data_IF_759887702425
#
_entry.id   IF_759887702425
#
_cell.length_a   1.000
_cell.length_b   1.000
_cell.length_c   1.000
_cell.angle_alpha   90.00
_cell.angle_beta   90.00
_cell.angle_gamma   90.00
#
_symmetry.space_group_name_H-M   'P 1'
#
loop_
_entity.id
_entity.type
_entity.pdbx_description
1 polymer ?
#
# COMPACT_ATOMS: atom_id res chain seq x y z
N UNK A 1 8.77 -44.88 19.05
CA UNK A 1 8.94 -45.76 17.90
C UNK A 1 9.74 -46.59 17.75
N UNK A 2 9.59 -47.27 16.40
CA UNK A 2 10.04 -48.26 16.14
C UNK A 2 11.53 -48.75 15.37
N UNK A 3 12.08 -49.53 15.12
CA UNK A 3 13.88 -49.34 15.06
C UNK A 3 13.65 -48.76 13.68
N UNK A 4 12.40 -49.17 12.83
CA UNK A 4 12.65 -48.51 11.24
C UNK A 4 12.67 -47.07 11.29
N UNK A 5 11.72 -46.80 12.08
CA UNK A 5 11.29 -45.34 12.48
C UNK A 5 12.92 -44.43 13.08
N UNK A 6 13.28 -45.05 14.10
CA UNK A 6 14.83 -44.36 14.63
C UNK A 6 15.73 -44.59 13.35
N UNK A 7 15.92 -45.62 12.57
CA UNK A 7 16.62 -45.32 11.08
C UNK A 7 16.21 -44.10 10.35
N UNK A 8 14.99 -43.86 9.68
CA UNK A 8 14.66 -42.91 9.36
C UNK A 8 14.81 -41.27 9.70
N UNK A 9 14.61 -41.55 11.15
CA UNK A 9 15.17 -40.49 11.77
C UNK A 9 16.74 -39.99 11.66
N UNK A 10 17.73 -40.85 11.99
CA UNK A 10 18.76 -40.85 11.84
C UNK A 10 19.36 -40.94 10.72
N UNK A 11 18.45 -40.83 8.80
CA UNK A 11 19.25 -40.95 8.23
C UNK A 11 18.43 -39.33 7.28
N UNK A 12 17.51 -38.89 8.01
CA UNK A 12 16.68 -37.45 8.06
C UNK A 12 18.03 -36.29 8.71
N UNK A 13 18.43 -37.27 9.76
CA UNK A 13 19.84 -36.36 10.37
C UNK A 13 21.11 -36.71 9.66
N UNK A 14 21.10 -36.76 8.06
CA UNK A 14 22.35 -36.88 7.96
C UNK A 14 22.75 -37.84 7.34
N UNK A 15 22.66 -39.26 8.54
CA UNK A 15 23.38 -40.55 8.13
C UNK A 15 22.99 -41.02 6.63
N UNK A 16 23.81 -42.30 6.67
CA UNK A 16 23.42 -42.96 5.23
C UNK A 16 22.64 -44.06 5.71
N UNK A 17 22.16 -44.84 4.64
CA UNK A 17 21.32 -45.82 4.95
C UNK A 17 22.63 -46.99 5.87
N UNK A 18 23.11 -47.67 5.32
CA UNK A 18 24.61 -48.22 6.32
C UNK A 18 24.73 -47.71 7.38
N UNK A 19 25.42 -46.36 7.51
CA UNK A 19 25.56 -45.57 8.44
C UNK A 19 24.25 -45.79 9.67
N UNK A 20 22.96 -45.82 9.38
CA UNK A 20 21.83 -45.64 10.34
C UNK A 20 21.81 -47.30 10.77
N UNK A 21 22.04 -47.98 9.42
CA UNK A 21 21.80 -49.66 10.02
C UNK A 21 22.53 -50.08 10.76
N UNK A 22 24.15 -49.65 10.31
CA UNK A 22 24.93 -50.22 11.48
C UNK A 22 25.25 -49.72 12.57
N UNK A 23 24.99 -48.37 13.00
CA UNK A 23 24.57 -47.45 14.42
C UNK A 23 23.85 -48.04 15.26
N UNK A 24 22.52 -48.65 14.22
CA UNK A 24 21.07 -49.09 15.53
C UNK A 24 21.71 -50.38 15.80
N UNK A 25 22.75 -51.52 15.00
CA UNK A 25 22.77 -52.63 15.09
C UNK A 25 23.69 -52.92 16.85
N UNK A 26 24.54 -51.37 16.63
CA UNK A 26 25.99 -50.97 17.30
C UNK A 26 25.58 -51.10 18.15
N UNK A 27 24.44 -50.39 18.63
CA UNK A 27 23.65 -49.79 19.85
C UNK A 27 23.38 -50.79 20.93
N UNK A 28 22.55 -51.91 19.58
CA UNK A 28 21.91 -53.44 20.27
C UNK A 28 23.15 -54.13 21.08
N UNK A 29 24.44 -53.95 20.40
CA UNK A 29 25.26 -55.27 20.46
C UNK A 29 26.32 -53.93 21.95
N UNK A 30 25.97 -53.15 21.72
CA UNK A 30 27.00 -52.56 23.18
C UNK A 30 28.17 -52.04 21.86
N UNK A 31 29.13 -53.33 22.07
CA UNK A 31 30.55 -53.09 21.06
C UNK A 31 30.32 -54.57 20.47
N UNK A 32 30.85 -54.24 18.94
CA UNK A 32 31.04 -55.60 18.32
C UNK A 32 32.23 -55.71 17.25
N UNK A 33 32.75 -56.73 16.69
CA UNK A 33 34.09 -56.66 15.98
C UNK A 33 32.97 -55.96 14.52
N UNK A 34 33.89 -55.50 13.31
CA UNK A 34 33.45 -55.26 12.22
C UNK A 34 32.78 -56.36 11.37
N UNK A 35 33.38 -57.41 11.46
CA UNK A 35 33.11 -59.13 10.71
C UNK A 35 31.40 -59.08 12.07
N UNK A 36 31.56 -59.09 12.80
CA UNK A 36 30.18 -59.47 13.55
C UNK A 36 29.07 -58.18 13.36
N UNK A 37 29.40 -57.34 13.30
CA UNK A 37 28.38 -55.99 13.03
C UNK A 37 28.01 -55.93 11.47
N UNK A 38 28.86 -56.61 10.32
CA UNK A 38 28.49 -56.80 9.44
C UNK A 38 27.65 -57.88 9.51
N UNK A 39 27.43 -58.79 9.90
CA UNK A 39 26.68 -59.98 10.01
C UNK A 39 25.11 -59.64 10.88
N UNK A 40 25.27 -58.97 11.51
CA UNK A 40 24.30 -58.11 12.37
C UNK A 40 23.04 -57.30 12.05
N UNK A 41 23.58 -56.16 10.87
CA UNK A 41 23.24 -55.58 10.03
C UNK A 41 23.42 -56.19 8.52
N UNK A 42 22.17 -55.28 7.45
CA UNK A 42 22.65 -55.75 6.47
C UNK A 42 23.71 -55.00 5.58
N UNK A 43 25.15 -54.69 5.77
CA UNK A 43 25.71 -53.98 5.22
C UNK A 43 26.61 -54.62 4.59
N UNK A 44 26.96 -54.78 3.87
CA UNK A 44 28.18 -55.70 2.81
C UNK A 44 29.68 -55.71 3.50
N UNK A 45 30.00 -56.81 4.51
CA UNK A 45 31.20 -56.48 4.68
C UNK A 45 32.78 -55.54 3.74
N UNK A 46 32.43 -55.56 2.63
CA UNK A 46 33.29 -54.51 1.63
C UNK A 46 33.01 -53.38 2.23
N UNK A 47 32.12 -52.60 2.61
CA UNK A 47 31.50 -51.33 2.95
C UNK A 47 31.60 -50.81 4.66
N UNK A 48 31.39 -52.18 5.39
CA UNK A 48 31.53 -52.03 6.98
C UNK A 48 32.71 -50.97 7.38
N UNK A 49 33.49 -50.98 6.88
CA UNK A 49 35.27 -50.31 7.51
C UNK A 49 35.27 -48.89 7.02
N UNK A 50 34.47 -48.31 6.04
CA UNK A 50 34.03 -47.12 5.38
C UNK A 50 33.08 -46.70 6.37
N UNK A 51 31.92 -47.08 6.36
CA UNK A 51 30.80 -46.91 7.25
C UNK A 51 31.13 -46.73 8.44
N UNK A 52 32.37 -47.60 9.60
CA UNK A 52 33.27 -47.31 10.80
C UNK A 52 33.22 -46.17 10.67
N UNK A 53 34.20 -45.83 10.03
CA UNK A 53 35.20 -44.07 10.02
C UNK A 53 34.72 -43.30 9.28
N UNK A 54 33.73 -43.68 8.82
CA UNK A 54 32.61 -42.52 8.62
C UNK A 54 31.93 -42.20 10.09
N UNK A 55 31.23 -42.78 10.58
CA UNK A 55 30.58 -42.78 12.39
C UNK A 55 31.12 -42.36 12.84
N UNK A 56 32.50 -42.83 13.24
CA UNK A 56 33.80 -42.10 14.53
C UNK A 56 34.30 -40.93 14.15
N UNK A 57 34.16 -40.73 12.04
CA UNK A 57 34.76 -39.53 12.25
C UNK A 57 33.33 -37.80 12.24
N UNK A 58 31.90 -38.63 12.58
CA UNK A 58 31.20 -38.08 13.01
C UNK A 58 31.17 -37.74 14.59
N UNK A 59 31.57 -38.95 15.40
CA UNK A 59 31.61 -38.73 16.47
C UNK A 59 30.52 -39.98 17.34
N UNK A 60 30.13 -40.73 16.58
CA UNK A 60 28.75 -41.44 16.70
C UNK A 60 29.45 -42.39 17.56
N UNK A 61 30.26 -43.43 17.21
CA UNK A 61 30.92 -44.39 17.63
C UNK A 61 32.66 -44.36 17.86
N UNK A 62 33.38 -45.33 18.68
CA UNK A 62 35.01 -45.13 18.94
C UNK A 62 35.24 -46.80 18.32
N UNK A 63 36.59 -46.76 17.45
CA UNK A 63 37.02 -48.18 16.73
C UNK A 63 38.49 -47.75 18.10
N UNK A 64 38.54 -49.35 18.06
CA UNK A 64 39.35 -49.64 18.88
C UNK A 64 39.99 -50.93 18.73
N UNK A 65 41.20 -51.79 18.33
CA UNK A 65 42.16 -52.81 18.06
C UNK A 65 42.16 -53.94 18.71
N UNK A 66 41.02 -55.15 18.93
CA UNK A 66 41.29 -56.13 20.17
C UNK A 66 41.31 -57.39 19.03
N UNK A 67 42.32 -57.95 18.44
CA UNK A 67 42.58 -59.17 17.62
C UNK A 67 42.36 -58.64 16.50
N UNK A 68 41.08 -57.90 16.13
CA UNK A 68 40.35 -57.29 14.69
C UNK A 68 39.73 -56.11 15.66
N UNK A 69 39.63 -54.84 14.21
CA UNK A 69 39.07 -53.89 14.46
C UNK A 69 37.56 -53.88 15.38
N UNK A 70 37.52 -53.22 16.00
CA UNK A 70 35.91 -53.11 17.30
C UNK A 70 35.43 -51.99 17.11
N UNK A 71 34.52 -51.86 17.08
CA UNK A 71 33.65 -50.19 17.75
C UNK A 71 32.63 -50.56 18.77
N UNK A 72 32.37 -48.97 19.50
CA UNK A 72 31.13 -49.08 20.37
C UNK A 72 30.46 -47.85 20.14
N UNK A 73 29.23 -48.05 20.42
CA UNK A 73 28.42 -47.00 20.48
C UNK A 73 29.68 -45.54 21.29
N UNK A 74 29.18 -44.40 21.24
CA UNK A 74 29.60 -43.18 21.84
C UNK A 74 28.74 -43.32 23.16
N UNK A 75 28.86 -42.34 24.19
CA UNK A 75 28.23 -41.69 24.80
C UNK A 75 26.62 -41.47 24.28
N UNK A 76 25.67 -41.46 24.83
CA UNK A 76 24.27 -41.46 23.68
C UNK A 76 24.09 -39.90 24.05
N UNK A 77 24.79 -39.09 25.05
CA UNK A 77 24.39 -37.73 25.15
C UNK A 77 24.79 -36.53 23.78
N UNK A 78 26.15 -37.33 23.13
CA UNK A 78 27.00 -36.68 22.44
C UNK A 78 25.88 -37.34 20.94
N UNK A 79 25.62 -37.70 20.67
CA UNK A 79 24.78 -38.13 19.61
C UNK A 79 22.85 -37.62 19.82
N UNK A 80 22.63 -36.99 21.17
CA UNK A 80 21.47 -36.64 21.70
C UNK A 80 21.50 -35.28 21.03
N UNK A 81 22.76 -34.47 21.75
CA UNK A 81 22.99 -33.11 21.44
C UNK A 81 23.48 -32.83 20.38
N UNK A 82 23.74 -33.55 19.34
CA UNK A 82 23.75 -33.73 17.86
C UNK A 82 22.68 -33.29 17.03
N UNK A 83 21.73 -34.63 17.32
CA UNK A 83 20.48 -34.30 17.22
C UNK A 83 19.46 -33.16 17.37
N UNK A 84 19.78 -32.90 18.75
CA UNK A 84 18.78 -31.52 19.25
C UNK A 84 19.33 -30.47 18.58
N UNK A 85 20.82 -30.38 18.14
CA UNK A 85 21.50 -28.66 17.84
C UNK A 85 20.78 -28.29 16.58
N UNK A 86 20.81 -30.11 15.59
CA UNK A 86 20.03 -29.85 14.12
C UNK A 86 18.52 -29.68 13.91
N UNK A 87 17.74 -30.45 14.81
CA UNK A 87 16.42 -29.30 15.15
C UNK A 87 16.11 -28.22 15.64
N UNK A 88 17.48 -27.56 16.05
CA UNK A 88 17.11 -26.18 16.72
C UNK A 88 17.40 -25.22 15.00
N UNK A 89 18.54 -25.85 14.46
CA UNK A 89 18.36 -25.06 13.28
C UNK A 89 17.45 -25.26 11.99
N UNK A 90 16.85 -26.45 12.75
CA UNK A 90 15.58 -26.67 11.37
C UNK A 90 14.42 -25.64 11.55
N UNK A 91 14.48 -25.47 13.18
CA UNK A 91 13.19 -24.19 13.50
C UNK A 91 13.80 -23.52 13.21
N UNK A 92 14.76 -22.55 13.32
CA UNK A 92 14.93 -21.41 13.31
C UNK A 92 14.75 -21.13 11.56
N UNK A 93 15.53 -21.97 10.68
CA UNK A 93 15.14 -21.75 9.10
C UNK A 93 13.77 -21.63 9.17
N UNK A 94 12.90 -22.50 9.44
CA UNK A 94 11.15 -22.46 9.27
C UNK A 94 10.98 -21.14 9.92
N UNK A 95 11.07 -20.41 11.21
CA UNK A 95 11.21 -19.26 11.22
C UNK A 95 11.52 -18.22 9.88
N UNK A 96 12.87 -18.03 10.17
CA UNK A 96 12.92 -17.23 8.90
C UNK A 96 12.91 -17.48 7.66
N UNK A 97 12.39 -18.23 7.36
CA UNK A 97 11.47 -18.81 5.96
C UNK A 97 10.04 -18.02 6.41
N UNK A 98 9.71 -18.32 7.28
CA UNK A 98 8.04 -17.40 7.93
C UNK A 98 8.40 -16.09 7.99
N UNK A 99 9.49 -15.66 8.60
CA UNK A 99 8.96 -14.60 8.85
C UNK A 99 9.94 -13.84 7.14
N UNK A 100 10.91 -14.31 6.52
CA UNK A 100 10.88 -13.79 5.14
C UNK A 100 9.99 -13.69 4.43
N UNK A 101 8.83 -14.92 4.39
CA UNK A 101 7.50 -14.51 3.78
C UNK A 101 6.28 -13.74 4.24
N UNK A 102 6.88 -13.50 6.00
CA UNK A 102 6.02 -12.01 6.45
C UNK A 102 6.40 -10.76 6.05
N UNK A 103 8.09 -10.93 5.87
CA UNK A 103 8.58 -9.38 5.32
C UNK A 103 8.38 -9.25 3.63
N UNK A 104 7.73 -7.86 3.58
CA UNK A 104 7.04 -7.09 2.76
C UNK A 104 8.10 -7.54 1.57
N UNK A 105 7.67 -7.89 -0.11
CA UNK A 105 8.82 -7.60 -0.73
C UNK A 105 8.19 -6.22 -0.79
N UNK A 106 9.62 -5.20 -1.37
CA UNK A 106 9.45 -4.32 -1.99
C UNK A 106 8.67 -4.55 -3.77
N UNK A 107 7.90 -4.44 -3.53
CA UNK A 107 6.58 -3.88 -4.60
C UNK A 107 5.91 -3.56 -3.68
N UNK A 108 5.41 -2.12 -3.59
CA UNK A 108 4.35 -0.84 -3.31
C UNK A 108 3.36 -1.98 -3.28
N UNK A 109 2.66 -2.40 -2.53
CA UNK A 109 1.44 -3.07 -2.08
C UNK A 109 0.23 -2.16 -2.82
N UNK A 110 0.19 -2.27 -4.28
CA UNK A 110 -1.14 -0.87 -5.20
C UNK A 110 -2.69 -0.98 -4.33
N UNK A 111 -2.66 -2.46 -3.43
CA UNK A 111 -3.82 -2.48 -2.94
C UNK A 111 -3.93 -3.42 -1.70
N UNK A 112 -4.57 -3.50 -0.73
CA UNK A 112 -4.39 -3.50 0.31
C UNK A 112 -6.03 -3.56 0.83
N UNK A 113 -6.69 -5.27 1.12
CA UNK A 113 -7.85 -5.38 2.01
C UNK A 113 -7.27 -6.01 3.69
N UNK A 114 -8.74 -4.70 4.24
CA UNK A 114 -8.49 -5.18 5.54
C UNK A 114 -10.10 -5.38 6.30
N UNK A 115 -10.11 -6.09 7.40
CA UNK A 115 -11.22 -6.54 7.56
C UNK A 115 -11.87 -5.70 8.87
N UNK A 116 -11.20 -4.39 9.23
CA UNK A 116 -11.44 -3.66 10.07
C UNK A 116 -11.44 -2.12 9.94
N UNK A 117 -12.87 -1.69 10.27
CA UNK A 117 -12.90 -0.12 9.94
C UNK A 117 -11.88 0.76 10.14
N UNK A 118 -11.29 0.45 11.34
CA UNK A 118 -10.72 1.11 12.11
C UNK A 118 -9.10 0.91 12.12
N UNK A 119 -8.59 0.26 11.43
CA UNK A 119 -7.50 -0.23 10.34
C UNK A 119 -7.51 1.08 8.82
N UNK A 120 -8.54 1.43 8.46
CA UNK A 120 -8.51 2.37 7.63
C UNK A 120 -8.82 3.60 7.66
N UNK A 121 -9.31 3.55 8.90
CA UNK A 121 -9.55 5.16 9.76
C UNK A 121 -8.40 5.87 10.13
N UNK A 122 -7.41 4.96 10.87
CA UNK A 122 -6.81 5.66 11.21
C UNK A 122 -5.32 5.37 10.32
N UNK A 123 -5.20 4.30 8.95
CA UNK A 123 -4.38 5.00 7.81
C UNK A 123 -4.52 6.22 7.26
N UNK A 124 -5.78 6.53 7.06
CA UNK A 124 -6.37 7.60 6.65
C UNK A 124 -6.36 8.86 7.31
N UNK A 125 -6.78 9.31 8.64
CA UNK A 125 -5.60 9.66 9.74
C UNK A 125 -4.02 10.09 9.60
N UNK A 126 -3.47 9.35 9.34
CA UNK A 126 -1.99 9.49 9.20
C UNK A 126 -1.56 10.18 7.98
N UNK A 127 -2.73 9.47 6.90
CA UNK A 127 -2.16 10.24 5.19
C UNK A 127 -2.87 11.37 5.53
N UNK A 128 -4.03 12.27 5.72
CA UNK A 128 -4.67 13.05 5.80
C UNK A 128 -3.39 14.19 6.69
N UNK A 129 -2.41 13.72 7.85
CA UNK A 129 -2.27 14.40 8.45
C UNK A 129 -0.89 14.96 7.97
N UNK A 130 -0.09 14.24 6.48
CA UNK A 130 1.02 14.52 6.36
C UNK A 130 0.62 15.31 4.90
N UNK A 131 -0.72 15.62 4.37
CA UNK A 131 -0.73 16.04 3.34
C UNK A 131 -0.89 17.63 3.05
N UNK A 132 -0.25 18.07 1.39
CA UNK A 132 0.26 19.08 1.70
C UNK A 132 -0.34 19.32 -0.03
N UNK A 133 -1.13 18.38 -0.79
CA UNK A 133 -1.71 18.55 -2.11
C UNK A 133 -3.16 19.29 -2.13
N UNK A 134 -3.79 17.81 -1.46
CA UNK A 134 -5.72 17.76 -1.75
C UNK A 134 -5.69 16.51 -0.86
N UNK A 135 -6.84 16.60 0.19
CA UNK A 135 -7.63 15.69 0.70
C UNK A 135 -8.90 15.98 0.67
N UNK A 136 -9.13 14.84 -0.56
CA UNK A 136 -11.39 14.26 -0.65
C UNK A 136 -11.57 13.24 0.06
N UNK A 137 -12.21 13.77 1.02
CA UNK A 137 -13.21 13.00 2.38
C UNK A 137 -14.57 12.84 2.44
N UNK A 138 -15.11 12.12 2.64
CA UNK A 138 -16.46 11.65 2.85
C UNK A 138 -16.47 10.71 4.02
N UNK A 139 -17.13 11.22 4.90
CA UNK A 139 -17.15 10.93 6.30
C UNK A 139 -18.67 11.45 7.24
N UNK A 140 -19.32 10.90 7.85
CA UNK A 140 -20.41 11.42 8.92
C UNK A 140 -19.81 12.38 10.10
N UNK A 141 -20.47 13.23 10.75
CA UNK A 141 -20.22 14.02 11.46
C UNK A 141 -19.25 13.51 12.83
N UNK A 142 -19.47 12.50 13.28
CA UNK A 142 -18.44 12.01 14.52
C UNK A 142 -17.49 11.93 13.62
N UNK A 143 -17.34 10.83 12.79
CA UNK A 143 -15.94 10.61 11.59
C UNK A 143 -14.91 12.19 11.65
N UNK A 144 -15.86 13.16 11.64
CA UNK A 144 -15.29 14.28 10.93
C UNK A 144 -14.63 15.03 12.20
N UNK A 145 -14.69 15.07 13.00
CA UNK A 145 -14.84 15.46 14.83
C UNK A 145 -13.89 15.21 14.77
N UNK A 146 -13.57 13.35 14.87
CA UNK A 146 -12.02 12.34 14.92
C UNK A 146 -10.94 12.98 14.11
N UNK A 147 -11.35 13.53 12.79
CA UNK A 147 -9.96 13.80 11.90
C UNK A 147 -9.71 15.08 12.39
N UNK A 148 -10.84 15.68 12.67
CA UNK A 148 -10.48 17.59 12.88
C UNK A 148 -9.11 17.55 13.18
N UNK A 149 -8.42 17.11 14.35
CA UNK A 149 -7.16 17.75 14.33
C UNK A 149 -6.16 17.26 13.16
N UNK A 150 -6.03 16.00 12.80
CA UNK A 150 -5.31 15.79 11.36
C UNK A 150 -5.74 16.46 10.30
N UNK A 151 -7.34 17.09 9.69
CA UNK A 151 -7.61 18.30 8.61
C UNK A 151 -6.70 19.30 9.23
N UNK A 152 -6.71 19.87 10.66
CA UNK A 152 -6.24 21.00 10.81
C UNK A 152 -4.80 21.32 10.53
N UNK A 153 -4.13 20.18 10.30
CA UNK A 153 -2.28 19.80 10.22
C UNK A 153 -2.67 19.75 8.92
N UNK A 154 -3.37 19.23 7.47
CA UNK A 154 -2.80 19.44 6.33
C UNK A 154 -3.61 20.71 5.81
N UNK A 155 -4.49 21.11 6.08
CA UNK A 155 -4.86 22.55 5.91
C UNK A 155 -4.10 23.59 6.34
N UNK A 156 -3.18 23.62 7.18
CA UNK A 156 -2.07 24.64 7.86
C UNK A 156 -0.89 24.32 6.53
N UNK A 157 -0.42 22.99 6.01
CA UNK A 157 0.62 22.11 5.06
C UNK A 157 0.25 23.31 3.76
N UNK A 158 -1.32 23.40 4.08
CA UNK A 158 -1.42 24.43 2.54
C UNK A 158 -2.49 23.15 1.39
N UNK A 159 -2.87 21.79 1.79
CA UNK A 159 -3.72 21.11 1.38
C UNK A 159 -4.76 21.64 1.12
N UNK A 160 -5.63 21.41 -0.54
CA UNK A 160 -6.74 21.66 -0.68
C UNK A 160 -8.02 20.98 0.35
N UNK A 161 -8.59 20.97 1.34
CA UNK A 161 -9.56 19.99 2.04
C UNK A 161 -10.76 19.95 1.68
N UNK A 162 -11.53 19.00 0.70
CA UNK A 162 -12.63 19.28 0.52
C UNK A 162 -13.39 17.85 1.00
N UNK A 163 -14.84 18.19 1.95
CA UNK A 163 -15.50 17.36 3.04
C UNK A 163 -16.80 17.15 2.45
N UNK A 164 -17.30 15.98 2.15
CA UNK A 164 -18.58 15.61 2.21
C UNK A 164 -19.06 14.89 3.10
N UNK A 165 -20.23 15.88 4.29
CA UNK A 165 -20.76 15.17 5.29
C UNK A 165 -22.19 14.93 4.86
N UNK A 166 -22.02 12.99 5.36
CA UNK A 166 -23.63 12.74 5.35
C UNK A 166 -23.99 12.33 6.91
N UNK A 167 -25.31 11.57 6.87
CA UNK A 167 -25.67 11.41 8.24
C UNK A 167 -26.23 9.62 7.92
N UNK A 168 -26.45 8.86 8.44
CA UNK A 168 -26.57 7.35 8.81
C UNK A 168 -27.86 7.22 8.54
N UNK A 169 -28.69 8.09 8.60
CA UNK A 169 -30.48 8.09 9.01
C UNK A 169 -30.59 9.59 8.56
N UNK A 170 -31.76 9.61 7.82
CA UNK A 170 -32.48 10.93 7.15
C UNK A 170 -32.92 11.34 7.57
N UNK A 171 -32.51 12.15 9.03
CA UNK A 171 -33.36 12.95 10.23
C UNK A 171 -32.16 14.18 9.74
N UNK A 172 -32.34 15.49 10.00
CA UNK A 172 -31.71 16.82 10.29
C UNK A 172 -30.46 16.38 10.73
N UNK A 173 -29.58 17.02 10.12
CA UNK A 173 -28.02 16.98 10.94
C UNK A 173 -28.67 17.65 12.32
N UNK A 174 -27.85 16.99 13.31
CA UNK A 174 -26.74 18.34 14.49
C UNK A 174 -26.35 18.70 13.32
N UNK A 175 -26.32 20.05 12.55
CA UNK A 175 -25.52 21.04 12.12
C UNK A 175 -24.33 21.37 12.66
N UNK A 176 -22.83 20.65 12.38
CA UNK A 176 -21.94 21.32 12.77
C UNK A 176 -21.69 22.53 12.20
N UNK A 177 -21.61 23.58 13.49
CA UNK A 177 -21.34 24.84 13.14
C UNK A 177 -20.64 25.41 12.18
N UNK A 178 -20.57 26.58 11.45
CA UNK A 178 -20.08 26.88 10.03
C UNK A 178 -18.62 27.22 10.99
N UNK A 179 -18.54 27.50 11.55
CA UNK A 179 -17.53 27.96 12.43
C UNK A 179 -16.15 26.84 12.89
N UNK A 180 -16.95 26.04 12.99
CA UNK A 180 -16.48 24.51 13.17
C UNK A 180 -15.56 24.06 11.95
N UNK A 181 -15.93 24.53 10.75
CA UNK A 181 -15.08 24.30 9.61
C UNK A 181 -13.73 25.19 9.05
N UNK A 182 -13.82 26.37 9.84
CA UNK A 182 -12.74 27.42 9.78
C UNK A 182 -11.39 26.95 10.06
N UNK A 183 -10.66 27.00 8.62
CA UNK A 183 -9.46 26.62 9.44
C UNK A 183 -8.96 24.42 9.04
N UNK A 184 -9.82 24.06 8.83
CA UNK A 184 -10.19 22.67 9.04
C UNK A 184 -10.14 21.93 7.51
N UNK A 185 -11.09 22.82 6.58
CA UNK A 185 -11.97 22.85 5.44
C UNK A 185 -11.57 23.82 4.52
N UNK A 186 -11.39 23.03 3.25
CA UNK A 186 -11.49 24.13 1.91
C UNK A 186 -12.53 24.32 1.46
N UNK A 187 -13.38 23.45 1.47
CA UNK A 187 -14.86 23.39 1.24
C UNK A 187 -15.66 22.44 1.39
N UNK A 188 -16.79 22.78 2.48
CA UNK A 188 -17.59 21.18 2.47
C UNK A 188 -18.94 21.38 1.60
N UNK A 189 -19.15 20.18 1.69
CA UNK A 189 -20.75 19.52 0.84
C UNK A 189 -21.69 18.79 2.10
N UNK A 190 -23.29 18.78 1.60
CA UNK A 190 -23.63 18.06 2.51
C UNK A 190 -24.49 17.20 1.41
N UNK A 191 -24.64 15.57 2.07
CA UNK A 191 -25.57 14.57 1.84
C UNK A 191 -26.55 14.15 2.32
N UNK A 192 -27.55 14.48 1.69
CA UNK A 192 -28.73 13.48 2.95
C UNK A 192 -29.08 12.34 2.43
N UNK A 193 -27.74 11.13 1.99
CA UNK A 193 -27.45 9.59 1.44
C UNK A 193 -26.73 9.04 2.49
N UNK A 194 -26.99 7.93 3.15
CA UNK A 194 -25.57 7.11 3.38
C UNK A 194 -24.42 6.70 2.53
N UNK A 195 -23.23 6.82 2.93
CA UNK A 195 -21.98 6.74 2.01
C UNK A 195 -21.01 6.05 2.31
N UNK A 196 -20.25 5.21 2.04
CA UNK A 196 -18.97 4.44 2.15
C UNK A 196 -18.33 5.57 2.70
N UNK A 197 -17.31 5.58 3.77
CA UNK A 197 -15.78 6.24 3.70
C UNK A 197 -15.09 5.91 3.14
N UNK A 198 -14.69 7.56 2.48
CA UNK A 198 -14.06 7.42 1.36
C UNK A 198 -12.59 8.46 1.87
N UNK A 199 -11.40 8.61 1.79
CA UNK A 199 -10.10 9.14 2.29
C UNK A 199 -9.43 9.14 0.66
N UNK A 200 -9.28 10.24 -0.12
CA UNK A 200 -8.00 10.47 -1.38
C UNK A 200 -7.37 11.81 -0.89
N UNK A 201 -6.09 11.00 -0.56
CA UNK A 201 -5.00 12.21 -0.32
C UNK A 201 -3.69 12.15 -1.41
N UNK A 202 -3.35 13.60 -1.86
CA UNK A 202 -2.27 13.55 -2.62
C UNK A 202 -2.50 12.87 -3.82
N UNK A 203 -3.25 12.78 -4.29
CA UNK A 203 -3.49 11.78 -5.54
C UNK A 203 -2.52 10.50 -5.82
N UNK A 204 -2.27 10.17 -4.63
CA UNK A 204 -1.38 8.93 -4.91
C UNK A 204 -1.36 7.54 -3.62
N UNK A 205 -2.89 8.13 -2.26
CA UNK A 205 -3.26 7.23 -1.22
C UNK A 205 -5.13 7.35 -1.21
N UNK A 206 -5.15 6.26 -1.67
CA UNK A 206 -6.71 6.07 -1.15
C UNK A 206 -7.50 5.13 0.00
N UNK A 207 -8.23 5.54 1.06
CA UNK A 207 -8.66 4.64 1.69
C UNK A 207 -10.58 4.56 1.75
N UNK A 208 -10.78 3.83 1.74
CA UNK A 208 -12.36 3.15 1.03
C UNK A 208 -12.85 1.99 2.19
N UNK A 209 -13.90 2.93 2.88
CA UNK A 209 -14.87 1.31 3.98
C UNK A 209 -16.42 1.48 3.65
N UNK A 210 -17.12 0.27 3.04
CA UNK A 210 -18.08 0.42 2.95
C UNK A 210 -19.06 1.01 4.09
N UNK A 211 -20.64 1.50 3.83
CA UNK A 211 -21.41 1.95 5.05
C UNK A 211 -21.28 0.66 5.67
N UNK A 212 -22.03 1.32 6.97
CA UNK A 212 -22.38 -0.29 8.07
C UNK A 212 -23.19 -1.77 7.56
N UNK A 213 -24.57 -0.87 6.79
CA UNK A 213 -25.26 -1.65 6.42
C UNK A 213 -24.53 -2.47 5.31
N UNK A 214 -23.45 -2.41 4.70
CA UNK A 214 -23.02 -3.14 3.76
C UNK A 214 -23.24 -4.36 3.74
N UNK A 215 -23.43 -5.41 2.60
CA UNK A 215 -23.15 -6.88 2.72
C UNK A 215 -22.06 -7.41 2.53
N UNK A 216 -21.06 -6.70 2.65
CA UNK A 216 -19.53 -6.78 2.68
C UNK A 216 -19.03 -6.21 3.85
N UNK A 217 -18.35 -6.46 4.70
CA UNK A 217 -17.49 -5.68 5.39
C UNK A 217 -16.16 -5.48 5.84
N UNK A 218 -15.35 -5.05 4.26
CA UNK A 218 -13.95 -5.15 4.05
C UNK A 218 -13.36 -3.40 4.20
N UNK A 219 -12.23 -2.87 4.46
CA UNK A 219 -11.81 -1.79 4.41
C UNK A 219 -10.69 -2.15 2.51
N UNK A 220 -10.54 -1.13 1.98
CA UNK A 220 -9.54 -0.74 1.34
C UNK A 220 -8.50 0.08 0.92
N UNK A 221 -7.34 -0.12 1.07
CA UNK A 221 -6.31 0.58 1.61
C UNK A 221 -5.49 0.31 -0.09
N UNK A 222 -5.20 1.93 -0.83
CA UNK A 222 -4.59 1.93 -1.90
C UNK A 222 -3.19 3.01 -1.97
N UNK A 223 -2.35 2.70 -2.21
CA UNK A 223 -1.28 3.41 -2.48
C UNK A 223 -0.52 3.30 -3.72
N UNK A 224 -1.14 3.93 -4.65
CA UNK A 224 -0.98 3.89 -6.33
C UNK A 224 -2.45 4.89 -6.64
N UNK A 225 -0.92 5.90 -7.69
CA UNK A 225 -1.61 6.55 -8.02
C UNK A 225 -2.69 6.62 -9.76
N UNK A 226 -2.65 5.87 -10.13
CA UNK A 226 -3.62 5.34 -11.27
C UNK A 226 -4.82 5.10 -10.26
N UNK A 227 -4.85 3.70 -9.67
CA UNK A 227 -6.26 3.35 -8.66
C UNK A 227 -6.81 4.74 -8.10
N UNK A 228 -5.93 5.87 -7.26
CA UNK A 228 -6.60 6.55 -6.69
C UNK A 228 -7.11 7.64 -7.47
N UNK A 229 -6.72 7.64 -8.77
CA UNK A 229 -7.70 8.63 -10.15
C UNK A 229 -9.00 7.75 -10.04
N UNK A 230 -9.27 6.47 -10.27
CA UNK A 230 -10.50 5.92 -10.01
C UNK A 230 -11.36 6.22 -8.69
N UNK A 231 -11.41 6.26 -7.40
CA UNK A 231 -11.45 6.42 -6.44
C UNK A 231 -11.74 8.61 -5.83
N UNK A 232 -11.21 9.44 -6.94
CA UNK A 232 -11.31 9.84 -7.17
C UNK A 232 -12.65 10.54 -8.13
N UNK A 233 -12.59 9.94 -9.30
CA UNK A 233 -13.41 10.18 -9.93
C UNK A 233 -15.55 9.83 -9.47
N UNK A 234 -15.05 8.37 -8.85
CA UNK A 234 -16.31 8.23 -7.57
C UNK A 234 -16.57 8.74 -6.43
N UNK A 235 -15.45 9.47 -5.90
CA UNK A 235 -16.12 10.50 -5.02
C UNK A 235 -16.62 11.97 -5.81
N UNK A 236 -15.24 12.41 -6.78
CA UNK A 236 -16.21 14.11 -7.73
C UNK A 236 -17.89 13.48 -8.02
N UNK A 237 -17.84 12.24 -8.79
CA UNK A 237 -19.42 12.08 -9.40
C UNK A 237 -20.16 12.40 -8.53
N UNK A 238 -19.88 11.11 -7.47
CA UNK A 238 -21.31 10.52 -6.36
C UNK A 238 -21.04 11.36 -5.24
N UNK A 239 -19.93 11.20 -4.68
CA UNK A 239 -20.29 12.21 -3.36
C UNK A 239 -19.77 13.65 -3.45
N UNK A 240 -19.52 14.68 -4.33
CA UNK A 240 -19.30 15.92 -4.19
C UNK A 240 -20.18 16.84 -5.34
N UNK A 241 -20.09 16.60 -6.55
CA UNK A 241 -20.35 17.55 -7.59
C UNK A 241 -22.17 17.89 -7.20
N UNK A 242 -22.57 16.79 -6.93
CA UNK A 242 -23.85 17.14 -7.13
C UNK A 242 -25.32 17.35 -5.78
N UNK A 243 -24.12 17.76 -4.57
CA UNK A 243 -24.79 18.40 -3.39
C UNK A 243 -24.14 19.67 -2.97
N UNK A 244 -24.96 20.11 -2.10
CA UNK A 244 -25.00 21.59 -2.08
C UNK A 244 -23.49 22.10 -1.03
N UNK A 245 -23.13 23.34 -1.31
CA UNK A 245 -22.01 23.66 -0.20
C UNK A 245 -22.88 24.03 0.46
N UNK A 246 -22.10 23.68 2.11
CA UNK A 246 -22.33 24.33 3.27
C UNK A 246 -21.35 25.43 3.56
N UNK A 247 -20.30 25.01 3.31
CA UNK A 247 -19.09 26.02 3.66
C UNK A 247 -17.89 26.03 2.57
N UNK A 248 -17.49 27.31 2.49
CA UNK A 248 -16.64 27.15 1.33
C UNK A 248 -15.48 28.79 2.49
N UNK A 249 -13.84 28.22 2.52
CA UNK A 249 -12.91 29.54 2.47
C UNK A 249 -12.47 30.64 1.50
N UNK A 250 -13.03 29.48 0.50
CA UNK A 250 -12.44 30.12 -0.98
C UNK A 250 -13.57 31.70 -1.05
N UNK A 251 -12.29 32.80 -1.09
CA UNK A 251 -13.05 34.20 -2.39
C UNK A 251 -13.36 33.71 -4.17
N UNK A 252 -14.67 34.56 -3.95
CA UNK A 252 -15.06 34.67 -5.72
C UNK A 252 -13.52 35.57 -6.47
N UNK A 253 -13.05 36.71 -5.68
CA UNK A 253 -11.71 37.41 -5.91
C UNK A 253 -10.36 36.30 -5.57
N UNK A 254 -9.49 36.74 -6.36
CA UNK A 254 -8.22 36.28 -6.64
C UNK A 254 -7.13 36.57 -5.35
N UNK A 255 -6.50 36.20 -4.45
CA UNK A 255 -6.22 34.70 -5.78
C UNK A 255 -6.74 33.10 -5.24
N UNK A 256 -7.64 32.45 -6.06
CA UNK A 256 -8.53 31.69 -6.40
C UNK A 256 -7.23 30.18 -6.70
N UNK A 257 -7.15 29.23 -6.05
CA UNK A 257 -6.77 28.06 -6.13
C UNK A 257 -7.79 26.96 -6.40
N UNK A 258 -6.63 26.05 -7.41
CA UNK A 258 -7.45 24.75 -8.12
C UNK A 258 -6.50 23.75 -7.88
N UNK A 259 -7.11 22.74 -7.29
CA UNK A 259 -6.37 21.26 -7.51
C UNK A 259 -6.89 20.75 -8.22
N UNK A 260 -7.72 20.74 -8.95
CA UNK A 260 -8.31 20.45 -10.65
C UNK A 260 -8.86 21.30 -11.41
N UNK A 261 -7.84 20.72 -12.88
CA UNK A 261 -8.06 21.25 -13.93
C UNK A 261 -9.53 21.84 -14.64
N UNK A 262 -10.20 20.91 -14.15
CA UNK A 262 -11.46 20.61 -14.37
C UNK A 262 -12.50 21.71 -13.94
N UNK A 263 -12.38 22.00 -12.51
CA UNK A 263 -13.17 23.19 -11.50
C UNK A 263 -12.66 24.21 -12.21
N UNK A 264 -10.81 24.45 -12.16
CA UNK A 264 -10.59 25.48 -13.07
C UNK A 264 -10.86 26.11 -14.42
N UNK A 265 -12.12 25.36 -14.92
CA UNK A 265 -12.03 25.15 -16.55
C UNK A 265 -13.52 25.59 -16.53
N UNK A 266 -14.43 25.46 -15.37
CA UNK A 266 -15.75 25.44 -15.05
C UNK A 266 -15.99 26.75 -14.82
N UNK A 267 -15.01 27.51 -14.23
CA UNK A 267 -15.04 29.01 -13.58
C UNK A 267 -14.19 29.74 -14.62
N UNK A 268 -13.50 29.49 -15.08
CA UNK A 268 -12.28 30.41 -16.56
C UNK A 268 -13.11 30.49 -17.59
N UNK A 269 -13.63 29.34 -18.05
CA UNK A 269 -14.17 29.43 -19.31
C UNK A 269 -15.78 30.57 -19.67
N UNK A 270 -16.60 30.36 -18.85
CA UNK A 270 -17.19 31.58 -19.16
C UNK A 270 -16.88 33.16 -19.15
N UNK A 271 -15.29 33.64 -18.15
CA UNK A 271 -15.02 34.50 -18.06
C UNK A 271 -13.97 35.05 -18.99
N UNK A 272 -13.48 34.02 -20.03
CA UNK A 272 -12.77 34.10 -21.38
C UNK A 272 -13.92 34.29 -22.36
N UNK A 273 -15.13 33.95 -22.40
CA UNK A 273 -15.79 34.02 -23.51
C UNK A 273 -16.63 35.36 -23.27
N UNK A 274 -16.56 35.95 -21.84
CA UNK A 274 -16.75 37.35 -22.02
C UNK A 274 -15.57 38.18 -22.25
N UNK A 275 -14.73 37.79 -22.40
CA UNK A 275 -13.21 38.48 -22.81
C UNK A 275 -12.53 39.17 -21.78
N UNK A 276 -12.51 38.64 -20.49
CA UNK A 276 -11.71 38.82 -19.35
C UNK A 276 -10.62 37.67 -19.94
N UNK A 277 -9.40 38.70 -19.41
CA UNK A 277 -8.15 38.23 -18.90
C UNK A 277 -7.54 37.83 -17.66
N UNK A 278 -7.39 36.66 -17.89
CA UNK A 278 -7.11 35.49 -16.33
C UNK A 278 -5.56 35.34 -16.90
N UNK A 279 -4.53 35.53 -15.59
CA UNK A 279 -3.26 35.30 -15.39
C UNK A 279 -3.27 34.15 -13.80
N UNK A 280 -2.73 33.07 -14.35
CA UNK A 280 -2.36 31.62 -13.87
C UNK A 280 -1.44 31.38 -13.22
N UNK A 281 -1.01 31.03 -12.22
CA UNK A 281 0.24 30.30 -11.72
C UNK A 281 0.01 28.64 -12.09
N UNK A 282 0.18 28.13 -12.47
CA UNK A 282 0.52 27.00 -12.64
C UNK A 282 1.81 25.92 -12.31
N UNK A 283 1.43 25.54 -11.24
CA UNK A 283 2.65 24.16 -10.61
C UNK A 283 2.20 22.30 -10.69
N UNK A 284 3.26 22.04 -11.18
CA UNK A 284 2.86 20.66 -12.04
C UNK A 284 4.35 19.81 -12.33
N UNK A 285 4.49 18.92 -13.49
CA UNK A 285 5.69 18.17 -13.72
C UNK A 285 5.10 18.23 -15.33
N UNK A 286 6.63 18.61 -15.97
CA UNK A 286 6.65 17.90 -16.91
C UNK A 286 6.09 16.75 -17.84
N UNK A 287 5.32 16.64 -18.89
CA UNK A 287 5.13 15.25 -18.98
C UNK A 287 5.51 13.87 -19.72
N UNK A 288 7.06 14.36 -20.41
CA UNK A 288 7.91 13.35 -20.67
C UNK A 288 8.68 12.77 -19.55
N UNK A 289 9.51 13.74 -18.80
CA UNK A 289 10.51 13.30 -18.19
C UNK A 289 10.26 13.40 -16.36
N UNK A 290 8.87 13.82 -16.16
CA UNK A 290 8.17 14.39 -14.88
C UNK A 290 9.39 15.30 -14.44
N UNK A 291 9.94 16.26 -14.95
CA UNK A 291 10.55 16.99 -14.53
C UNK A 291 9.57 18.33 -13.34
N UNK A 292 9.86 18.71 -12.49
CA UNK A 292 8.66 19.73 -10.99
C UNK A 292 8.84 20.79 -12.19
N UNK A 293 7.70 21.75 -12.24
CA UNK A 293 7.77 23.15 -13.12
C UNK A 293 7.01 23.47 -12.69
N UNK A 294 7.06 25.57 -13.01
CA UNK A 294 6.39 26.49 -11.95
C UNK A 294 6.33 27.41 -12.97
N UNK A 295 5.20 27.93 -13.10
CA UNK A 295 5.20 29.26 -14.61
C UNK A 295 4.24 29.99 -14.17
N UNK A 296 3.64 31.44 -14.55
CA UNK A 296 3.11 32.50 -14.68
C UNK A 296 2.87 32.82 -15.92
N UNK A 297 1.50 32.41 -15.63
CA UNK A 297 1.03 33.28 -17.98
C UNK A 297 -0.75 33.98 -17.80
N UNK A 298 -0.73 34.33 -18.97
CA UNK A 298 -2.21 34.48 -19.35
C UNK A 298 -2.33 33.22 -19.77
N UNK A 299 -3.93 32.97 -19.30
CA UNK A 299 -4.58 31.54 -19.91
C UNK A 299 -5.35 32.49 -21.44
N UNK A 300 -5.00 32.23 -22.44
CA UNK A 300 -5.69 32.64 -23.48
C UNK A 300 -6.48 31.48 -24.56
N UNK A 301 -6.48 29.91 -23.69
CA UNK A 301 -7.63 29.24 -24.41
C UNK A 301 -8.14 27.88 -24.15
N UNK A 302 -8.58 27.46 -23.79
CA UNK A 302 -9.34 26.19 -22.93
C UNK A 302 -9.69 25.23 -24.44
N UNK A 303 -9.61 24.29 -24.30
CA UNK A 303 -9.62 22.70 -25.18
C UNK A 303 -10.64 21.58 -23.92
N UNK A 304 -11.57 20.97 -24.66
CA UNK A 304 -12.46 20.24 -24.32
C UNK A 304 -12.48 19.63 -24.95
N UNK A 305 -12.81 17.61 -24.66
CA UNK A 305 -13.92 17.16 -25.69
C UNK A 305 -15.27 17.24 -25.47
N UNK A 306 -15.81 17.81 -24.50
CA UNK A 306 -17.28 17.78 -24.37
C UNK A 306 -17.91 17.98 -25.62
N UNK A 307 -19.18 17.68 -25.20
CA UNK A 307 -20.62 17.55 -26.96
C UNK A 307 -21.64 18.49 -26.15
N UNK A 308 -21.35 19.89 -25.50
CA UNK A 308 -22.31 20.59 -25.30
C UNK A 308 -22.01 21.95 -25.71
N UNK A 309 -23.55 22.52 -25.74
CA UNK A 309 -23.28 23.60 -27.01
C UNK A 309 -22.73 25.03 -26.12
N UNK A 310 -21.92 26.01 -26.49
CA UNK A 310 -20.73 26.98 -25.70
C UNK A 310 -21.66 28.21 -24.64
N UNK A 311 -22.61 27.77 -24.68
CA UNK A 311 -23.54 29.08 -23.95
C UNK A 311 -24.49 28.62 -22.35
N UNK A 312 -23.76 26.99 -22.07
CA UNK A 312 -24.19 26.32 -21.08
C UNK A 312 -22.72 26.26 -20.17
N UNK A 313 -23.23 26.02 -18.52
CA UNK A 313 -21.93 25.92 -18.17
C UNK A 313 -21.68 24.48 -17.55
N UNK A 314 -20.86 23.93 -18.19
CA UNK A 314 -20.61 22.57 -18.39
C UNK A 314 -20.30 22.48 -17.01
N UNK A 315 -20.87 20.36 -17.07
CA UNK A 315 -20.53 20.03 -15.60
C UNK A 315 -19.36 18.89 -15.44
N UNK A 316 -19.06 18.97 -14.29
CA UNK A 316 -18.24 18.18 -14.03
C UNK A 316 -17.55 16.78 -15.17
N UNK A 317 -18.80 16.33 -15.06
CA UNK A 317 -19.37 14.95 -16.58
C UNK A 317 -19.18 14.98 -17.44
N UNK A 318 -19.59 16.30 -18.08
CA UNK A 318 -18.88 16.66 -19.31
C UNK A 318 -17.93 16.94 -20.01
N UNK A 319 -17.14 17.05 -18.72
CA UNK A 319 -15.58 17.40 -18.38
C UNK A 319 -14.83 15.72 -18.47
N UNK A 320 -15.31 15.17 -18.44
CA UNK A 320 -14.56 13.82 -18.67
C UNK A 320 -13.94 13.13 -19.56
N UNK A 321 -13.64 13.85 -21.11
CA UNK A 321 -12.53 13.45 -21.41
C UNK A 321 -11.68 14.53 -21.33
N UNK A 322 -11.03 14.91 -22.59
CA UNK A 322 -9.32 15.44 -22.59
C UNK A 322 -9.85 17.00 -21.97
N UNK A 323 -9.47 17.36 -21.41
CA UNK A 323 -9.78 19.04 -20.63
C UNK A 323 -7.93 19.45 -20.81
N UNK A 324 -7.35 20.54 -21.58
CA UNK A 324 -6.66 20.79 -21.20
C UNK A 324 -6.59 23.05 -21.75
N UNK A 325 -5.84 23.40 -21.24
CA UNK A 325 -5.72 24.99 -21.34
C UNK A 325 -4.28 25.59 -22.20
N UNK A 326 -4.35 26.64 -22.59
CA UNK A 326 -3.44 27.19 -23.02
C UNK A 326 -2.72 28.22 -22.39
N UNK A 327 -1.31 27.98 -21.73
CA UNK A 327 -1.29 29.39 -20.90
C UNK A 327 0.02 30.08 -21.85
N UNK A 328 -0.18 31.53 -22.26
CA UNK A 328 0.87 32.02 -22.71
C UNK A 328 2.11 32.82 -21.72
N UNK A 329 3.30 32.20 -21.71
CA UNK A 329 4.55 33.52 -20.77
C UNK A 329 5.17 34.21 -21.37
N UNK A 330 5.93 34.83 -21.09
CA UNK A 330 6.86 35.84 -21.88
C UNK A 330 7.74 35.38 -22.46
N UNK A 331 8.21 33.81 -22.29
CA UNK A 331 9.14 32.93 -23.15
C UNK A 331 8.35 32.34 -23.84
N UNK A 332 7.39 31.90 -23.46
CA UNK A 332 6.72 30.21 -24.41
C UNK A 332 4.90 30.10 -24.09
N UNK A 333 4.61 29.25 -24.83
CA UNK A 333 3.00 28.94 -24.85
C UNK A 333 3.38 27.66 -24.03
N UNK A 334 2.49 26.99 -23.15
CA UNK A 334 2.65 26.00 -22.34
C UNK A 334 0.83 25.18 -22.66
N UNK A 335 0.82 24.06 -23.44
CA UNK A 335 -0.37 23.05 -22.95
C UNK A 335 -0.82 22.71 -21.70
N UNK A 336 -1.50 22.81 -21.07
CA UNK A 336 -1.66 22.38 -18.95
C UNK A 336 -2.99 21.75 -19.36
N UNK A 337 -2.74 20.56 -18.97
CA UNK A 337 -3.50 19.04 -18.89
C UNK A 337 -3.82 19.17 -17.14
N UNK A 338 -4.79 17.95 -16.88
CA UNK A 338 -4.99 17.59 -15.15
C UNK A 338 -4.00 16.49 -14.93
N UNK A 339 -4.77 15.88 -13.90
CA UNK A 339 -4.08 14.43 -12.92
C UNK A 339 -4.01 13.66 -14.43
N UNK A 340 -3.26 12.92 -14.49
CA UNK A 340 -2.74 11.73 -15.57
C UNK A 340 -2.89 12.39 -17.22
N UNK A 341 -2.43 14.53 -17.24
CA UNK A 341 -2.10 14.28 -18.50
C UNK A 341 -0.70 13.51 -19.28
N UNK A 342 -0.82 13.17 -20.47
CA UNK A 342 -0.25 12.62 -21.61
C UNK A 342 0.20 13.18 -22.87
N UNK A 343 -0.69 14.39 -23.15
CA UNK A 343 -0.70 14.79 -24.51
C UNK A 343 -0.27 16.22 -24.26
N UNK A 344 -0.69 16.93 -23.52
CA UNK A 344 -0.12 18.60 -22.94
C UNK A 344 1.16 18.13 -22.60
N UNK A 345 2.33 19.72 -22.37
CA UNK A 345 3.50 19.93 -22.31
C UNK A 345 3.83 19.79 -20.65
N UNK A 346 2.65 19.54 -19.86
CA UNK A 346 2.58 19.82 -18.63
C UNK A 346 1.13 19.56 -17.61
N UNK A 347 1.52 18.53 -16.86
CA UNK A 347 0.61 17.70 -15.88
C UNK A 347 0.36 18.90 -14.41
N UNK A 348 -0.63 19.45 -14.52
CA UNK A 348 -1.13 20.50 -13.26
C UNK A 348 -1.28 19.76 -11.97
N UNK A 349 -0.30 20.20 -11.26
CA UNK A 349 -1.24 19.94 -9.29
C UNK A 349 -1.59 20.82 -9.17
N UNK A 350 -1.48 22.15 -9.10
CA UNK A 350 -2.05 23.00 -8.44
C UNK A 350 -2.36 24.14 -9.53
N UNK A 351 -3.08 25.30 -9.86
CA UNK A 351 -3.40 25.94 -11.00
C UNK A 351 -4.14 27.31 -10.10
N UNK A 352 -3.33 28.24 -9.55
CA UNK A 352 -3.93 29.69 -8.91
C UNK A 352 -3.91 31.03 -10.35
N UNK A 353 -5.28 31.12 -9.90
CA UNK A 353 -5.33 32.53 -10.47
C UNK A 353 -5.51 33.44 -10.06
N UNK A 354 -4.29 34.59 -10.02
CA UNK A 354 -3.75 35.48 -9.69
C UNK A 354 -4.35 36.71 -10.19
N UNK A 355 -5.06 36.59 -10.74
CA UNK A 355 -5.55 37.95 -11.25
C UNK A 355 -6.95 37.90 -12.46
N UNK A 356 -7.56 38.79 -12.37
CA UNK A 356 -9.21 38.34 -13.40
C UNK A 356 -9.25 39.71 -13.86
N UNK A 357 -9.08 40.49 -15.13
CA UNK A 357 -9.82 41.53 -15.51
C UNK A 357 -9.75 42.52 -17.22
#
# INVERSE_FOLDING_TARGET
MDTAELRTALRNAGLSQYQAEAYVALLQLGAASATELADACAVPTARIYDVLRDLEAKGYIETYEQDSLHARACDPQSVMEDLQNRAVQLDEAATEIETRWQQPAVDKHMLSIVKRFETVFNRAEEMIRDADGEVQLSVTPEQFEELKPALTTAYENGALVKVSVHCEQATKLDTIADDEYHGVATEVRHRDLPTPFVAIVDRTGACFAPHENSVNQYGVLVDDYTLAYVFHWYFQTALWEVWDVVYTAQTAEPPIVYSDIRHFVQDAEPLLHDGKRIVAHVNGYETGDREPTEFTGEVTDVYHTSVSSPDDTLSFSELAGQVCITVETDEETYSVGGWGAMLEDVEANRITVEAIS
#
